data_IF_218005252638
#
_entry.id   IF_218005252638
#
_cell.length_a   1.000
_cell.length_b   1.000
_cell.length_c   1.000
_cell.angle_alpha   90.00
_cell.angle_beta   90.00
_cell.angle_gamma   90.00
#
_symmetry.space_group_name_H-M   'P 1'
#
loop_
_entity.id
_entity.type
_entity.pdbx_description
1 polymer ?
#
# COMPACT_ATOMS: atom_id res chain seq x y z
N UNK A 1 -12.20 -12.66 22.13
CA UNK A 1 -11.86 -11.68 21.36
C UNK A 1 -11.33 -10.73 22.46
N UNK A 2 -9.77 -10.62 21.57
CA UNK A 2 -8.92 -10.57 22.52
C UNK A 2 -8.53 -8.80 21.24
N UNK A 3 -8.61 -7.82 22.49
CA UNK A 3 -8.45 -6.50 21.31
C UNK A 3 -7.37 -6.00 21.53
N UNK A 4 -6.71 -6.60 20.28
CA UNK A 4 -5.70 -5.77 20.45
C UNK A 4 -4.99 -4.29 20.50
N UNK A 5 -4.86 -3.87 21.73
CA UNK A 5 -4.58 -2.70 22.00
C UNK A 5 -3.32 -2.05 21.36
N UNK A 6 -3.40 -1.22 19.99
CA UNK A 6 -2.00 -1.21 19.53
C UNK A 6 -1.28 -0.05 20.17
N UNK A 7 -0.10 -0.05 20.72
CA UNK A 7 0.94 0.87 21.45
C UNK A 7 1.44 1.68 21.14
N UNK A 8 1.38 2.99 21.93
CA UNK A 8 1.05 4.22 21.25
C UNK A 8 2.93 5.04 20.36
N UNK A 9 3.83 4.02 20.67
CA UNK A 9 5.20 4.02 19.56
C UNK A 9 5.49 3.13 19.03
N UNK A 10 4.27 2.74 17.65
CA UNK A 10 4.19 2.00 17.06
C UNK A 10 3.78 3.02 15.12
N UNK A 11 3.69 4.38 15.71
CA UNK A 11 2.61 4.11 14.36
C UNK A 11 3.08 4.97 12.92
N UNK A 12 3.86 6.18 12.80
CA UNK A 12 4.14 6.40 11.80
C UNK A 12 5.88 6.83 11.50
N UNK A 13 6.67 6.15 10.65
CA UNK A 13 7.65 6.71 10.25
C UNK A 13 7.94 7.57 9.20
N UNK A 14 8.59 8.68 9.67
CA UNK A 14 8.92 9.67 8.38
C UNK A 14 10.38 9.40 8.12
N UNK A 15 10.30 9.94 6.28
CA UNK A 15 11.37 9.60 5.82
C UNK A 15 11.54 10.86 5.08
N UNK A 16 12.41 10.91 4.50
CA UNK A 16 12.84 12.59 3.40
C UNK A 16 12.96 11.26 2.42
N UNK A 17 12.83 11.60 1.25
CA UNK A 17 13.43 10.70 0.07
C UNK A 17 14.22 11.58 -0.75
N UNK A 18 15.73 10.38 -1.23
CA UNK A 18 16.47 11.06 -2.10
C UNK A 18 15.78 11.28 -3.23
N UNK A 19 15.87 13.33 -3.62
CA UNK A 19 15.25 13.73 -4.23
C UNK A 19 14.09 14.60 -3.76
N UNK A 20 13.73 14.97 -2.53
CA UNK A 20 13.32 15.80 -1.80
C UNK A 20 11.57 14.90 -1.99
N UNK A 21 10.45 14.60 -0.79
CA UNK A 21 9.56 14.44 -0.89
C UNK A 21 9.17 14.05 0.76
N UNK A 22 8.01 13.67 0.98
CA UNK A 22 7.77 13.35 2.27
C UNK A 22 6.80 12.37 2.12
N UNK A 23 7.38 11.13 3.15
CA UNK A 23 7.49 9.53 3.03
C UNK A 23 6.48 9.43 4.85
N UNK A 24 5.16 8.32 4.36
CA UNK A 24 4.70 8.15 5.48
C UNK A 24 5.24 6.42 5.38
N UNK A 25 4.93 5.98 7.19
CA UNK A 25 5.13 4.42 7.15
C UNK A 25 4.23 4.14 8.14
N UNK A 26 3.21 3.11 8.01
CA UNK A 26 2.76 3.05 9.30
C UNK A 26 3.22 1.23 9.75
N UNK A 27 3.79 1.53 10.92
CA UNK A 27 4.24 0.00 11.57
C UNK A 27 2.62 -0.37 12.21
N UNK A 28 2.40 -1.75 11.89
CA UNK A 28 0.89 -2.43 12.52
C UNK A 28 1.56 -3.46 13.06
N UNK A 29 1.77 -3.51 14.38
CA UNK A 29 2.31 -4.80 14.86
C UNK A 29 3.24 -5.11 15.94
N UNK A 30 3.02 -5.61 17.03
CA UNK A 30 4.27 -5.41 17.98
C UNK A 30 5.17 -7.01 17.89
N UNK A 31 5.91 -7.07 17.08
CA UNK A 31 6.83 -7.50 17.80
C UNK A 31 8.63 -6.86 17.99
N UNK A 32 9.33 -7.17 19.28
CA UNK A 32 10.30 -6.44 19.64
C UNK A 32 11.41 -6.42 18.62
N UNK A 33 11.82 -5.46 17.93
CA UNK A 33 13.01 -5.21 17.54
C UNK A 33 12.94 -4.20 16.81
N UNK A 34 14.30 -3.27 17.39
CA UNK A 34 14.82 -2.42 17.36
C UNK A 34 15.63 -2.51 16.36
N UNK A 35 14.92 -1.79 15.20
CA UNK A 35 15.02 -1.59 13.34
C UNK A 35 16.32 -0.52 13.94
N UNK A 36 17.29 -0.86 14.19
CA UNK A 36 18.56 -0.24 13.90
C UNK A 36 18.61 0.17 12.40
N UNK A 37 18.87 1.44 11.76
CA UNK A 37 19.06 1.79 10.81
C UNK A 37 20.42 0.81 10.05
N UNK A 38 20.25 0.08 9.36
CA UNK A 38 21.08 -0.97 9.04
C UNK A 38 20.80 -2.47 8.72
N UNK A 39 21.11 -2.99 7.19
CA UNK A 39 21.36 -3.05 6.27
C UNK A 39 20.31 -3.41 5.72
N UNK A 40 20.24 -3.84 3.73
CA UNK A 40 21.29 -2.81 2.99
C UNK A 40 20.32 -2.24 2.29
N UNK A 41 21.16 -0.98 1.60
CA UNK A 41 20.88 0.02 1.24
C UNK A 41 19.78 -0.46 -0.48
N UNK A 42 18.53 0.29 -0.73
CA UNK A 42 18.06 0.34 -1.79
C UNK A 42 19.05 1.46 -2.47
N UNK A 43 18.97 1.64 -3.73
CA UNK A 43 19.47 2.44 -4.73
C UNK A 43 18.82 3.71 -4.22
N UNK A 44 19.84 5.15 -4.31
CA UNK A 44 19.31 6.16 -4.07
C UNK A 44 18.05 6.84 -4.40
N UNK A 45 16.55 6.77 -3.56
CA UNK A 45 15.64 7.22 -4.21
C UNK A 45 14.51 6.95 -3.95
N UNK A 46 13.29 7.55 -2.58
CA UNK A 46 12.48 7.28 -1.77
C UNK A 46 12.78 5.84 -0.73
N UNK A 47 12.39 6.10 0.09
CA UNK A 47 11.94 4.95 1.65
C UNK A 47 10.82 4.18 0.59
N UNK A 48 10.87 3.22 -0.21
CA UNK A 48 9.71 2.49 -1.06
C UNK A 48 8.80 1.94 0.03
N UNK A 49 9.55 1.59 0.85
CA UNK A 49 8.52 0.94 1.79
C UNK A 49 7.00 1.90 2.58
N UNK A 50 7.22 3.16 2.44
CA UNK A 50 6.15 3.89 2.56
C UNK A 50 4.82 3.92 2.38
N UNK A 51 4.21 3.35 3.18
CA UNK A 51 2.60 3.56 2.59
C UNK A 51 2.23 4.58 1.96
N UNK A 52 2.35 5.79 2.76
CA UNK A 52 2.09 7.04 1.76
C UNK A 52 3.20 7.62 1.59
N UNK A 53 3.10 8.42 0.22
CA UNK A 53 4.07 9.23 -0.53
C UNK A 53 3.83 10.49 -0.80
N UNK A 54 4.37 11.25 -0.72
CA UNK A 54 3.93 13.03 -1.87
C UNK A 54 5.19 13.48 -2.27
N UNK A 55 5.33 13.08 -3.32
CA UNK A 55 6.66 13.78 -4.27
C UNK A 55 6.88 15.46 -4.42
N UNK A 56 7.76 16.07 -4.67
CA UNK A 56 7.97 17.25 -5.18
C UNK A 56 7.27 17.59 -5.95
N UNK A 57 7.11 16.69 -7.09
CA UNK A 57 6.05 17.59 -7.93
C UNK A 57 4.37 16.68 -7.90
N UNK A 58 4.00 16.59 -6.53
CA UNK A 58 2.60 17.30 -6.30
C UNK A 58 1.90 15.70 -6.32
N UNK A 59 2.76 14.43 -6.80
CA UNK A 59 2.00 13.02 -7.01
C UNK A 59 1.69 12.55 -5.30
N UNK A 60 0.74 12.09 -5.37
CA UNK A 60 0.38 11.19 -3.89
C UNK A 60 0.23 9.83 -4.00
N UNK A 61 1.19 9.02 -3.64
CA UNK A 61 0.98 7.44 -3.98
C UNK A 61 0.21 7.06 -2.78
N UNK A 62 -0.30 5.94 -2.23
CA UNK A 62 -0.83 4.77 -1.93
C UNK A 62 -0.07 3.43 -2.38
N UNK A 63 0.93 3.25 -1.44
CA UNK A 63 1.22 1.71 -1.82
C UNK A 63 0.55 0.77 -1.05
N UNK A 64 0.08 0.15 -1.87
CA UNK A 64 -1.21 -0.98 -1.95
C UNK A 64 -0.91 -2.30 -1.39
N UNK A 65 -0.87 -2.71 -0.15
CA UNK A 65 -0.51 -3.79 0.22
C UNK A 65 -1.49 -5.00 0.12
N UNK A 66 -2.79 -4.99 -0.18
CA UNK A 66 -4.20 -5.72 -0.27
C UNK A 66 -4.14 -5.61 -1.47
N UNK A 67 -4.67 -6.78 -2.39
CA UNK A 67 -5.27 -7.40 -3.31
C UNK A 67 -6.29 -7.13 -3.82
N UNK A 68 -6.75 -6.75 -4.97
CA UNK A 68 -8.00 -6.51 -5.02
C UNK A 68 -8.44 -7.28 -6.28
N UNK A 69 -9.83 -8.05 -5.79
CA UNK A 69 -10.48 -9.45 -6.45
C UNK A 69 -11.79 -8.96 -6.59
N UNK A 70 -11.96 -7.88 -6.65
CA UNK A 70 -13.83 -7.43 -7.03
C UNK A 70 -14.35 -6.66 -5.68
N UNK A 71 -14.03 -6.52 -4.74
CA UNK A 71 -14.23 -5.89 -2.80
C UNK A 71 -14.33 -4.48 -3.23
N UNK A 72 -13.48 -3.92 -4.35
CA UNK A 72 -12.99 -2.20 -4.11
C UNK A 72 -12.13 -2.14 -3.19
N UNK A 73 -10.78 -2.87 -3.03
CA UNK A 73 -10.31 -2.10 -1.81
C UNK A 73 -9.39 -1.27 -2.77
N UNK A 74 -9.21 -1.15 -4.14
CA UNK A 74 -8.12 -0.32 -4.53
C UNK A 74 -8.78 1.06 -5.17
N UNK A 75 -10.13 0.95 -3.79
CA UNK A 75 -10.96 2.60 -3.73
C UNK A 75 -10.98 2.89 -2.24
N UNK A 76 -11.66 1.83 -1.69
CA UNK A 76 -12.20 1.96 -0.66
C UNK A 76 -10.78 2.12 0.81
N UNK A 77 -9.54 1.75 0.41
CA UNK A 77 -8.01 2.03 0.98
C UNK A 77 -7.44 3.87 0.78
N UNK A 78 -7.53 3.86 -0.34
CA UNK A 78 -7.04 5.26 -0.66
C UNK A 78 -8.22 5.85 -0.25
N UNK A 79 -9.23 5.78 -0.14
CA UNK A 79 -10.09 6.81 0.80
C UNK A 79 -10.27 7.26 1.82
N UNK A 80 -9.27 6.03 3.08
CA UNK A 80 -9.11 6.29 4.03
C UNK A 80 -8.06 7.58 4.05
N UNK A 81 -6.98 7.18 3.61
CA UNK A 81 -6.26 8.48 3.75
C UNK A 81 -6.21 9.39 2.88
N UNK A 82 -6.90 9.70 1.59
CA UNK A 82 -7.63 10.66 1.14
C UNK A 82 -8.06 11.84 1.66
N UNK A 83 -9.34 11.47 2.37
CA UNK A 83 -10.57 11.66 3.53
C UNK A 83 -9.49 12.68 4.35
N UNK A 84 -8.34 11.93 5.39
CA UNK A 84 -7.82 12.93 6.20
C UNK A 84 -6.10 13.61 5.42
N UNK A 85 -5.94 13.17 4.05
CA UNK A 85 -5.15 13.86 4.00
C UNK A 85 -5.95 15.80 3.30
N UNK A 86 -7.03 15.59 2.84
CA UNK A 86 -7.61 16.47 1.93
C UNK A 86 -7.45 16.30 0.89
N UNK A 87 -7.24 15.41 0.10
CA UNK A 87 -7.42 15.33 -1.43
C UNK A 87 -8.57 14.40 -2.07
N UNK A 88 -8.69 14.23 -3.23
CA UNK A 88 -9.60 13.63 -3.72
C UNK A 88 -8.80 12.49 -4.20
N UNK A 89 -9.84 11.61 -4.97
CA UNK A 89 -9.17 9.93 -4.96
C UNK A 89 -8.39 9.46 -6.68
N UNK A 90 -9.11 11.35 -7.55
CA UNK A 90 -8.86 11.42 -8.66
C UNK A 90 -6.78 12.34 -8.63
N UNK A 91 -6.56 12.43 -6.89
CA UNK A 91 -5.30 12.80 -7.10
C UNK A 91 -4.21 11.59 -6.26
N UNK A 92 -4.91 10.39 -6.19
CA UNK A 92 -3.77 8.91 -5.68
C UNK A 92 -3.59 8.22 -6.38
N UNK A 93 -2.33 8.18 -7.05
CA UNK A 93 -2.25 6.53 -7.31
C UNK A 93 -2.08 5.65 -6.68
N UNK A 94 -1.55 4.21 -7.17
CA UNK A 94 -1.76 3.17 -5.82
C UNK A 94 -0.86 2.70 -7.24
N UNK A 95 0.26 2.07 -6.26
CA UNK A 95 1.78 1.42 -6.58
C UNK A 95 1.09 -0.11 -5.81
N UNK A 96 1.37 -0.88 -6.19
CA UNK A 96 1.44 -2.78 -5.58
C UNK A 96 2.89 -2.25 -4.13
N UNK A 97 2.55 -2.76 -3.13
CA UNK A 97 3.60 -3.00 -2.83
C UNK A 97 4.45 -4.03 -2.80
N UNK A 98 5.95 -4.05 -2.74
CA UNK A 98 6.44 -5.36 -2.93
C UNK A 98 6.24 -6.17 -1.62
N UNK A 99 6.72 -7.90 -1.99
CA UNK A 99 6.47 -8.92 -0.82
C UNK A 99 7.37 -8.46 0.40
N UNK A 100 7.01 -7.96 1.22
CA UNK A 100 7.39 -7.25 2.66
C UNK A 100 7.14 -7.67 3.53
N UNK A 101 6.91 -8.64 4.48
CA UNK A 101 5.69 -9.20 5.48
C UNK A 101 6.01 -8.18 6.79
N UNK A 102 7.18 -7.64 6.99
CA UNK A 102 7.63 -6.90 8.14
C UNK A 102 6.76 -5.56 7.54
N UNK A 103 7.12 -5.33 6.59
CA UNK A 103 6.31 -3.96 6.36
C UNK A 103 4.91 -3.54 5.97
N UNK A 104 4.51 -4.95 5.59
CA UNK A 104 3.24 -5.09 4.91
C UNK A 104 2.01 -5.54 5.20
N UNK A 105 2.57 -6.24 6.45
CA UNK A 105 1.68 -7.39 6.97
C UNK A 105 0.13 -6.81 7.31
N UNK A 106 -0.75 -7.47 7.17
CA UNK A 106 -2.16 -7.58 7.58
C UNK A 106 -2.01 -7.84 9.51
N UNK A 107 -2.54 -6.54 9.93
CA UNK A 107 -2.50 -6.58 11.34
C UNK A 107 -3.56 -8.11 11.75
N UNK A 108 -4.34 -8.73 10.94
CA UNK A 108 -5.45 -9.76 11.28
C UNK A 108 -4.14 -11.30 11.38
N UNK A 109 -3.44 -11.45 10.61
CA UNK A 109 -2.62 -12.19 9.91
C UNK A 109 -1.20 -12.26 10.31
N UNK A 110 -0.64 -11.40 10.31
CA UNK A 110 1.05 -11.11 10.70
C UNK A 110 1.78 -10.98 9.30
N UNK A 111 1.36 -11.42 8.07
CA UNK A 111 1.66 -11.32 6.54
C UNK A 111 0.97 -10.46 5.82
N UNK A 112 1.77 -10.44 4.67
CA UNK A 112 0.96 -9.33 3.36
C UNK A 112 0.12 -10.69 2.64
N UNK A 113 -1.00 -10.51 3.40
CA UNK A 113 -2.37 -11.35 2.89
C UNK A 113 -3.85 -10.26 2.56
N UNK A 114 -4.43 -10.67 1.85
CA UNK A 114 -5.88 -10.05 1.63
C UNK A 114 -6.65 -11.25 1.76
N UNK A 115 -7.44 -11.51 3.08
CA UNK A 115 -8.62 -12.78 3.38
C UNK A 115 -9.18 -11.99 4.58
N UNK A 116 -10.43 -13.25 4.89
CA UNK A 116 -10.92 -12.97 5.98
C UNK A 116 -11.36 -11.88 6.58
N UNK A 117 -12.43 -11.02 5.43
CA UNK A 117 -12.84 -9.31 5.64
C UNK A 117 -11.66 -8.42 6.53
N UNK A 118 -10.43 -8.77 5.96
CA UNK A 118 -9.94 -8.14 7.26
C UNK A 118 -9.37 -6.71 6.41
N UNK A 119 -9.03 -6.30 5.17
CA UNK A 119 -8.56 -5.18 4.27
C UNK A 119 -8.93 -3.97 5.04
N UNK A 120 -10.28 -3.55 4.81
CA UNK A 120 -10.72 -1.99 5.31
C UNK A 120 -10.51 -1.98 7.22
N UNK A 121 -10.70 -3.66 7.91
CA UNK A 121 -10.61 -3.62 9.54
C UNK A 121 -9.23 -2.95 10.01
N UNK A 122 -8.32 -3.40 9.21
CA UNK A 122 -7.21 -3.62 9.62
C UNK A 122 -6.52 -2.26 9.26
N UNK A 123 -6.80 -1.68 7.99
CA UNK A 123 -5.88 -0.43 7.77
C UNK A 123 -6.78 0.81 8.22
N UNK A 124 -8.10 0.76 8.67
CA UNK A 124 -8.99 1.90 8.82
C UNK A 124 -8.65 3.05 8.81
N UNK A 125 -8.06 2.75 10.84
CA UNK A 125 -7.34 3.56 11.59
C UNK A 125 -5.58 4.10 11.29
N UNK A 126 -5.02 3.07 10.77
CA UNK A 126 -3.65 3.64 9.81
C UNK A 126 -3.51 4.34 9.31
N UNK A 127 -4.33 3.88 8.25
CA UNK A 127 -4.50 5.22 6.40
C UNK A 127 -5.09 6.25 7.26
N UNK A 128 -6.07 6.28 7.93
CA UNK A 128 -6.69 7.66 8.38
C UNK A 128 -5.27 8.35 8.91
N UNK A 129 -4.61 7.46 10.35
CA UNK A 129 -3.99 8.72 10.88
C UNK A 129 -2.50 8.72 10.08
N UNK A 130 -2.23 7.91 8.90
CA UNK A 130 -1.48 8.54 7.88
C UNK A 130 -1.39 9.91 6.84
N UNK A 131 -2.66 10.06 6.32
CA UNK A 131 -3.29 11.51 5.87
C UNK A 131 -3.85 12.05 6.85
N UNK A 132 -3.96 12.43 8.26
CA UNK A 132 -3.90 13.41 8.77
C UNK A 132 -2.25 13.89 9.23
N UNK A 133 -1.81 12.80 9.60
CA UNK A 133 0.07 13.09 10.22
C UNK A 133 0.49 13.92 8.75
N UNK A 134 0.05 13.49 7.75
CA UNK A 134 0.97 14.03 6.18
C UNK A 134 0.29 15.52 6.26
N UNK A 135 -1.05 15.89 5.95
CA UNK A 135 -2.21 17.04 6.16
C UNK A 135 -1.59 17.58 7.47
N UNK A 136 -1.21 17.38 9.08
CA UNK A 136 -0.69 17.99 9.72
C UNK A 136 0.54 18.98 9.57
N UNK A 137 1.68 17.89 8.91
CA UNK A 137 3.28 18.59 8.55
C UNK A 137 3.28 19.19 7.28
N UNK A 138 1.81 19.32 6.63
CA UNK A 138 2.36 19.88 5.51
C UNK A 138 1.32 21.04 5.67
N UNK A 139 0.78 21.62 6.62
CA UNK A 139 -0.18 23.10 7.02
C UNK A 139 1.43 23.17 8.08
N UNK A 140 2.24 22.99 8.44
CA UNK A 140 3.07 23.30 9.77
C UNK A 140 4.55 23.84 8.85
N UNK A 141 4.46 23.13 7.63
CA UNK A 141 5.51 23.36 6.65
C UNK A 141 5.27 24.45 6.27
N UNK A 142 3.70 24.74 5.79
CA UNK A 142 3.52 25.74 4.78
C UNK A 142 3.69 27.38 5.76
N UNK A 143 2.74 27.04 7.49
CA UNK A 143 2.60 28.25 8.50
C UNK A 143 4.08 29.07 8.44
N UNK A 144 5.11 27.75 8.53
CA UNK A 144 6.39 28.11 9.10
C UNK A 144 7.22 28.85 7.32
N UNK A 145 6.54 28.71 6.33
CA UNK A 145 7.05 29.29 5.14
C UNK A 145 6.34 30.38 4.97
N UNK A 146 4.98 31.06 5.84
CA UNK A 146 4.73 32.04 5.71
C UNK A 146 4.99 33.25 7.27
N UNK A 147 5.62 32.50 7.83
CA UNK A 147 5.68 32.81 9.54
C UNK A 147 4.07 33.16 10.46
N UNK A 148 3.37 32.12 9.88
CA UNK A 148 2.25 32.35 10.76
C UNK A 148 1.65 31.29 11.45
N UNK A 149 0.52 31.66 11.86
CA UNK A 149 0.08 30.41 12.73
C UNK A 149 -1.06 29.02 11.64
N UNK A 150 -0.55 28.01 12.35
CA UNK A 150 -0.53 26.79 11.53
C UNK A 150 -2.23 26.62 11.65
N UNK A 151 -2.92 27.25 12.34
CA UNK A 151 -4.29 27.37 12.53
C UNK A 151 -4.88 28.40 11.77
N UNK A 152 -4.36 29.05 11.28
CA UNK A 152 -4.81 30.40 10.05
C UNK A 152 -4.95 29.85 8.98
N UNK A 153 -4.10 28.34 8.45
CA UNK A 153 -4.05 28.03 7.04
C UNK A 153 -5.33 26.46 7.06
N UNK A 154 -5.26 26.46 6.04
CA UNK A 154 -6.29 25.06 5.80
C UNK A 154 -5.98 24.21 4.83
N UNK A 155 -5.94 23.27 4.34
CA UNK A 155 -5.64 22.20 3.42
C UNK A 155 -6.90 22.43 2.60
N UNK A 156 -6.99 21.77 1.51
CA UNK A 156 -8.04 20.91 0.46
C UNK A 156 -7.36 21.09 -0.64
N UNK A 157 -8.00 19.95 -1.56
CA UNK A 157 -7.45 19.67 -3.09
C UNK A 157 -5.74 19.46 -3.07
N UNK A 158 -5.26 19.02 -2.19
CA UNK A 158 -4.19 19.22 -1.89
C UNK A 158 -3.54 20.51 -2.01
N UNK A 159 -3.74 21.91 -1.45
CA UNK A 159 -3.25 22.77 -1.79
C UNK A 159 -3.48 23.47 -0.03
N UNK A 160 -2.55 24.24 0.75
CA UNK A 160 -2.23 24.65 1.86
C UNK A 160 -2.70 25.79 1.33
N UNK A 161 -4.02 26.73 1.83
CA UNK A 161 -4.04 28.16 1.66
C UNK A 161 -4.00 28.63 3.23
N UNK A 162 -3.09 30.06 3.43
CA UNK A 162 -3.21 30.96 4.43
C UNK A 162 -4.51 31.87 4.20
N UNK A 163 -5.97 31.41 4.89
CA UNK A 163 -7.08 31.95 5.04
C UNK A 163 -7.20 33.68 5.10
N UNK A 164 -6.26 34.09 6.25
CA UNK A 164 -6.27 35.49 5.79
C UNK A 164 -5.72 36.73 4.74
N UNK A 165 -4.87 35.86 4.13
CA UNK A 165 -4.13 36.57 2.89
C UNK A 165 -4.59 35.76 1.67
N UNK A 166 -4.74 34.84 1.76
CA UNK A 166 -5.36 34.13 -0.04
C UNK A 166 -4.40 33.32 -0.25
N UNK A 167 -2.94 33.30 -0.11
CA UNK A 167 -1.53 32.88 -0.41
C UNK A 167 -1.62 31.52 -0.16
N UNK A 168 -1.48 30.79 -1.01
CA UNK A 168 -1.76 29.63 -1.40
C UNK A 168 0.02 28.42 -1.64
N UNK A 169 0.19 27.15 -1.32
CA UNK A 169 1.09 26.44 -1.81
C UNK A 169 0.49 25.01 -1.67
N UNK A 170 1.08 24.18 -2.61
CA UNK A 170 1.07 22.48 -2.75
C UNK A 170 1.33 22.06 -2.46
N UNK A 171 1.18 20.65 -1.94
CA UNK A 171 1.58 19.99 -1.36
C UNK A 171 3.00 19.13 -1.80
N UNK A 172 3.46 19.24 -3.41
CA UNK A 172 4.53 18.77 -3.71
C UNK A 172 5.63 20.39 -3.25
N UNK A 173 5.25 21.59 -3.34
CA UNK A 173 6.09 22.55 -2.78
C UNK A 173 6.43 22.13 -1.13
N UNK A 174 5.75 21.53 -0.89
CA UNK A 174 5.85 21.79 0.63
C UNK A 174 6.08 20.53 1.51
N UNK A 175 6.42 19.47 0.42
CA UNK A 175 6.71 17.76 0.29
C UNK A 175 8.20 18.18 1.44
N UNK A 176 9.26 18.50 0.61
CA UNK A 176 10.78 18.69 0.88
C UNK A 176 10.87 19.38 2.70
N UNK A 177 10.31 20.44 3.01
CA UNK A 177 10.03 21.04 3.96
C UNK A 177 8.98 20.15 5.19
N UNK A 178 7.62 20.05 5.22
CA UNK A 178 7.67 18.85 5.52
C UNK A 178 8.14 17.67 6.31
N UNK A 179 9.11 17.01 5.28
CA UNK A 179 9.67 15.66 5.44
C UNK A 179 10.71 16.11 6.53
N UNK A 180 11.07 17.65 7.13
CA UNK A 180 12.46 17.55 7.97
C UNK A 180 11.47 17.93 9.34
N UNK A 181 10.30 18.12 9.29
CA UNK A 181 9.48 18.34 10.52
C UNK A 181 9.56 17.30 11.31
N UNK A 182 9.73 17.58 13.05
CA UNK A 182 9.12 16.46 13.63
C UNK A 182 7.71 15.68 13.40
N UNK A 183 7.63 14.32 13.77
CA UNK A 183 6.77 14.03 13.65
C UNK A 183 5.55 14.36 14.83
N UNK A 184 4.13 14.84 14.71
CA UNK A 184 3.30 15.21 15.45
C UNK A 184 3.21 13.87 16.26
N UNK A 185 2.96 13.72 17.82
CA UNK A 185 3.14 13.03 18.77
C UNK A 185 1.51 12.70 18.97
N UNK A 186 0.49 13.51 18.68
CA UNK A 186 -0.72 13.24 18.27
C UNK A 186 -1.11 13.86 17.43
N UNK A 187 -2.46 13.07 16.75
CA UNK A 187 -3.09 13.76 15.53
C UNK A 187 -4.56 13.48 15.44
N UNK A 188 -5.02 14.73 15.18
CA UNK A 188 -6.86 14.52 15.46
C UNK A 188 -7.27 13.99 14.05
N UNK A 189 -7.71 12.74 14.00
CA UNK A 189 -9.11 12.63 12.93
C UNK A 189 -9.93 13.04 12.58
N UNK A 190 -10.35 13.22 11.59
CA UNK A 190 -11.78 13.84 11.16
C UNK A 190 -12.85 13.04 11.99
N UNK A 191 -14.04 13.69 12.11
CA UNK A 191 -15.44 12.98 13.33
C UNK A 191 -16.21 12.35 11.56
N UNK A 192 -16.43 11.38 11.58
CA UNK A 192 -17.57 10.78 10.46
C UNK A 192 -18.65 11.29 9.91
N UNK A 193 -18.72 12.36 10.97
CA UNK A 193 -19.83 13.26 10.69
C UNK A 193 -19.29 14.30 9.42
N UNK A 194 -18.42 14.66 9.27
CA UNK A 194 -17.43 15.45 8.33
C UNK A 194 -16.53 14.87 7.30
N UNK A 195 -16.71 13.75 7.88
CA UNK A 195 -16.26 13.14 5.62
C UNK A 195 -17.20 13.38 5.07
N UNK A 196 -16.26 13.44 3.91
CA UNK A 196 -16.27 14.43 2.39
C UNK A 196 -16.27 13.09 1.49
N UNK A 197 -15.60 11.99 2.15
CA UNK A 197 -15.56 10.66 0.78
C UNK A 197 -15.81 9.74 1.18
N UNK A 198 -15.00 9.24 2.67
CA UNK A 198 -15.72 8.06 2.91
C UNK A 198 -17.10 7.70 3.47
N UNK A 199 -18.30 6.60 2.95
CA UNK A 199 -18.81 6.45 3.12
C UNK A 199 -19.85 6.35 1.86
N UNK A 200 -19.66 7.59 1.03
CA UNK A 200 -19.83 7.67 -0.63
C UNK A 200 -19.58 6.54 -1.71
N UNK A 201 -20.38 6.94 -2.52
CA UNK A 201 -20.49 6.12 -3.81
C UNK A 201 -19.83 6.23 -4.68
N UNK A 202 -18.64 6.52 -3.77
CA UNK A 202 -16.92 6.96 -5.08
C UNK A 202 -16.98 6.04 -6.28
N UNK A 203 -16.60 6.60 -7.30
CA UNK A 203 -16.54 5.59 -8.75
C UNK A 203 -14.56 4.85 -8.20
N UNK A 204 -14.83 3.82 -8.47
CA UNK A 204 -13.68 2.75 -8.25
C UNK A 204 -12.81 3.37 -9.15
N UNK A 205 -11.13 3.49 -8.67
CA UNK A 205 -10.16 3.60 -9.45
C UNK A 205 -9.63 2.50 -10.45
N UNK A 206 -10.19 1.50 -9.98
CA UNK A 206 -9.46 0.71 -11.21
C UNK A 206 -10.25 0.36 -12.14
N UNK A 207 -11.71 0.76 -12.06
CA UNK A 207 -12.66 0.75 -13.14
C UNK A 207 -12.00 1.20 -14.55
N UNK A 208 -11.64 2.09 -15.14
CA UNK A 208 -11.09 2.05 -16.13
C UNK A 208 -10.33 1.30 -16.81
N UNK A 209 -9.69 0.73 -16.39
CA UNK A 209 -8.55 -0.44 -17.00
C UNK A 209 -8.71 -1.81 -17.01
N UNK A 210 -10.17 -1.85 -16.27
CA UNK A 210 -11.00 -3.43 -16.23
C UNK A 210 -11.64 -3.50 -16.90
N UNK A 211 -12.30 -2.14 -17.74
CA UNK A 211 -13.51 -2.51 -18.88
C UNK A 211 -12.72 -2.32 -20.14
N UNK A 212 -11.17 -1.80 -19.85
CA UNK A 212 -10.50 -1.58 -21.40
C UNK A 212 -9.20 -2.85 -22.03
N UNK A 213 -9.25 -3.83 -20.70
CA UNK A 213 -8.48 -4.45 -20.73
C UNK A 213 -6.95 -4.55 -20.42
N UNK A 214 -6.90 -3.01 -20.16
CA UNK A 214 -5.34 -2.39 -19.35
C UNK A 214 -5.04 -3.51 -18.43
N UNK A 215 -5.89 -4.01 -17.50
CA UNK A 215 -5.40 -4.02 -16.17
C UNK A 215 -4.80 -5.40 -16.57
N UNK A 216 -4.02 -5.57 -16.07
CA UNK A 216 -2.88 -6.78 -16.08
C UNK A 216 -3.25 -7.38 -14.71
N UNK A 217 -3.66 -8.84 -14.71
CA UNK A 217 -3.32 -10.10 -13.93
C UNK A 217 -2.62 -11.23 -13.80
N UNK A 218 -1.97 -11.72 -12.52
CA UNK A 218 -1.21 -12.52 -12.51
C UNK A 218 -0.92 -13.73 -13.85
N UNK A 219 -2.34 -14.14 -14.54
CA UNK A 219 -2.19 -15.01 -15.41
C UNK A 219 -1.89 -14.01 -16.98
N UNK A 220 -1.61 -12.89 -17.09
CA UNK A 220 -1.35 -12.42 -17.99
C UNK A 220 0.65 -12.14 -17.98
N UNK A 221 0.86 -12.25 -16.75
CA UNK A 221 2.41 -12.02 -16.79
C UNK A 221 3.00 -13.55 -17.93
N UNK A 222 4.17 -12.85 -18.95
CA UNK A 222 4.65 -13.34 -19.45
C UNK A 222 6.08 -12.94 -19.72
N UNK A 223 7.19 -13.84 -19.20
CA UNK A 223 8.69 -13.34 -19.14
C UNK A 223 9.00 -14.40 -20.47
N UNK A 224 10.50 -13.73 -20.74
CA UNK A 224 11.16 -14.10 -21.64
C UNK A 224 11.70 -16.09 -21.21
N UNK A 225 11.69 -16.65 -21.85
CA UNK A 225 11.95 -18.18 -21.39
C UNK A 225 10.81 -19.13 -20.30
N UNK A 226 9.66 -18.03 -20.15
CA UNK A 226 9.14 -18.66 -18.73
C UNK A 226 8.53 -20.31 -19.07
N UNK A 227 8.91 -21.01 -18.04
CA UNK A 227 8.10 -22.29 -18.12
C UNK A 227 6.64 -22.24 -18.19
N UNK A 228 5.73 -23.23 -18.22
CA UNK A 228 4.54 -23.18 -17.99
C UNK A 228 4.25 -24.86 -17.07
N UNK A 229 3.46 -24.42 -15.76
CA UNK A 229 3.32 -26.03 -14.96
C UNK A 229 1.83 -25.65 -15.05
N UNK A 230 1.65 -27.07 -15.32
CA UNK A 230 0.56 -27.71 -15.11
C UNK A 230 0.19 -28.47 -14.05
N UNK A 231 -0.91 -28.77 -13.11
CA UNK A 231 -1.02 -29.77 -12.19
C UNK A 231 -2.03 -30.94 -12.38
N UNK A 232 -1.38 -32.18 -12.16
CA UNK A 232 -2.63 -33.05 -12.09
C UNK A 232 -3.32 -33.14 -10.78
N UNK A 233 -3.94 -32.98 -9.99
CA UNK A 233 -4.72 -33.75 -8.44
C UNK A 233 -5.32 -34.75 -8.36
N UNK A 234 -5.32 -35.43 -7.73
CA UNK A 234 -6.27 -37.08 -7.26
C UNK A 234 -7.58 -36.32 -7.46
N UNK A 235 -8.33 -36.58 -8.19
CA UNK A 235 -9.77 -35.68 -8.31
C UNK A 235 -10.66 -36.39 -6.55
N UNK A 236 -10.19 -37.13 -5.77
CA UNK A 236 -10.56 -38.05 -4.53
C UNK A 236 -10.05 -37.01 -3.49
N UNK A 237 -10.68 -36.41 -2.42
CA UNK A 237 -9.95 -35.72 -1.30
C UNK A 237 -9.04 -36.76 -0.48
N UNK A 238 -7.85 -35.96 -0.12
CA UNK A 238 -7.02 -36.97 0.38
C UNK A 238 -6.27 -38.63 -0.50
N UNK A 239 -6.50 -38.71 -1.70
CA UNK A 239 -5.82 -39.10 -2.30
C UNK A 239 -4.18 -39.31 -3.10
N UNK A 240 -3.72 -40.15 -3.44
CA UNK A 240 -2.49 -39.87 -3.45
C UNK A 240 -1.86 -40.56 -4.31
N UNK A 241 -0.39 -40.67 -5.15
CA UNK A 241 -0.14 -40.73 -6.25
C UNK A 241 0.65 -42.82 -5.96
N UNK A 242 -0.64 -43.35 -6.70
CA UNK A 242 -0.16 -44.69 -6.75
C UNK A 242 1.25 -45.02 -7.46
N UNK A 243 0.87 -44.59 -8.26
CA UNK A 243 2.24 -44.46 -9.34
C UNK A 243 2.47 -43.67 -10.27
N UNK A 244 3.29 -43.45 -10.79
CA UNK A 244 3.54 -42.16 -11.89
C UNK A 244 4.32 -42.74 -12.93
N UNK A 245 4.62 -42.92 -14.13
CA UNK A 245 5.54 -43.02 -14.99
C UNK A 245 6.14 -41.45 -15.82
N UNK A 246 7.10 -41.19 -14.82
CA UNK A 246 7.88 -40.35 -14.95
C UNK A 246 8.80 -40.37 -16.53
N UNK A 247 9.36 -41.29 -17.21
CA UNK A 247 9.93 -41.52 -18.26
C UNK A 247 9.11 -41.05 -18.82
N UNK A 248 7.84 -41.95 -19.27
CA UNK A 248 6.80 -41.80 -20.64
C UNK A 248 6.65 -39.87 -20.63
N UNK A 249 6.03 -39.59 -19.37
CA UNK A 249 5.83 -37.80 -19.44
C UNK A 249 7.46 -37.05 -19.98
N UNK A 250 8.18 -37.45 -19.42
CA UNK A 250 9.52 -36.34 -19.85
C UNK A 250 9.69 -36.60 -21.32
N UNK A 251 9.35 -38.08 -22.12
CA UNK A 251 9.37 -38.33 -23.36
C UNK A 251 8.61 -36.82 -24.20
N UNK A 252 7.97 -36.61 -24.04
CA UNK A 252 7.14 -35.57 -24.10
C UNK A 252 8.28 -34.09 -24.98
N UNK A 253 8.06 -33.77 -25.86
CA UNK A 253 8.48 -32.75 -26.60
C UNK A 253 7.96 -31.43 -25.82
N UNK A 254 9.07 -30.76 -25.25
CA UNK A 254 9.03 -29.45 -24.46
C UNK A 254 8.84 -29.71 -23.01
N UNK A 255 8.17 -30.76 -22.46
CA UNK A 255 8.75 -31.39 -21.11
C UNK A 255 10.17 -31.12 -20.32
N UNK A 256 10.13 -30.15 -19.49
CA UNK A 256 11.35 -30.05 -18.95
C UNK A 256 11.45 -30.31 -17.53
N UNK A 257 10.52 -30.65 -16.65
CA UNK A 257 10.57 -31.22 -15.73
C UNK A 257 9.15 -32.06 -15.16
N UNK A 258 9.07 -33.31 -14.11
CA UNK A 258 7.93 -33.67 -13.72
C UNK A 258 8.51 -33.45 -12.28
N UNK A 259 7.32 -32.89 -11.26
CA UNK A 259 7.82 -32.85 -9.98
C UNK A 259 6.41 -33.61 -9.23
N UNK A 260 6.87 -34.59 -8.11
CA UNK A 260 5.68 -35.34 -7.66
C UNK A 260 5.47 -35.00 -6.73
N UNK A 261 4.60 -34.35 -5.68
CA UNK A 261 3.95 -33.42 -4.99
C UNK A 261 3.44 -34.37 -3.79
N UNK A 262 3.29 -35.94 -4.11
CA UNK A 262 2.95 -37.52 -3.40
C UNK A 262 1.32 -37.22 -3.88
N UNK A 263 0.22 -35.81 -3.52
CA UNK A 263 -0.67 -36.17 -3.97
C UNK A 263 -1.71 -35.23 -4.63
N UNK A 264 -0.63 -34.65 -5.53
CA UNK A 264 -0.68 -33.79 -6.69
C UNK A 264 0.81 -34.05 -7.86
N UNK A 265 0.81 -33.90 -9.47
CA UNK A 265 1.66 -34.16 -9.92
C UNK A 265 1.93 -32.98 -10.88
N UNK A 266 3.44 -32.03 -10.88
CA UNK A 266 3.50 -30.54 -11.59
C UNK A 266 3.94 -31.40 -12.85
N UNK A 267 3.49 -30.53 -13.69
CA UNK A 267 4.70 -31.14 -15.47
C UNK A 267 5.09 -29.33 -15.88
N UNK A 268 5.99 -29.18 -16.01
CA UNK A 268 6.90 -27.89 -16.51
C UNK A 268 7.08 -28.02 -17.62
N UNK A 269 6.76 -27.41 -18.51
CA UNK A 269 6.85 -27.10 -19.89
C UNK A 269 6.72 -26.11 -20.50
N UNK A 270 7.91 -25.77 -21.52
CA UNK A 270 8.31 -24.59 -22.61
C UNK A 270 6.97 -23.83 -23.12
N UNK A 271 6.17 -24.64 -22.86
CA UNK A 271 4.33 -24.29 -23.49
C UNK A 271 3.75 -24.98 -23.19
#
# INVERSE_FOLDING_TARGET
MTTHTVSRRDFVVVLTATGGGLLLGCRVGDRSGAATAAAAAPPPGLAPNAFTRIGTDGRITLVMNQVEMGQGTYTSMPMLMAEELEVGLDQVQLEHAPPDDKLYANPFFGDQETGGSSSVRGFYEPLRRAGATARTMLVAAAAQTWDVDPASCRAKRGVVTHTPTGRTLTYGALAEKAAKLPVPDKVVLKDPKDFTLIGTPAKRLDTPDKVNGKAQFGIDVRLPGMKIATVAASPVLGGKVARLDEAKGMAIPGVRKIVNLGDVVAVVADH
#
